data_IF_119922946225
#
_entry.id   IF_119922946225
#
_cell.length_a   1.000
_cell.length_b   1.000
_cell.length_c   1.000
_cell.angle_alpha   90.00
_cell.angle_beta   90.00
_cell.angle_gamma   90.00
#
_symmetry.space_group_name_H-M   'P 1'
#
loop_
_entity.id
_entity.type
_entity.pdbx_description
1 polymer ?
#
# COMPACT_ATOMS: atom_id res chain seq x y z
N UNK A 1 10.07 -6.90 16.88
CA UNK A 1 11.28 -5.99 15.64
C UNK A 1 11.77 -4.80 16.17
N UNK A 2 12.82 -5.30 16.48
CA UNK A 2 13.58 -4.23 17.46
C UNK A 2 14.33 -3.40 16.22
N UNK A 3 13.79 -1.87 15.87
CA UNK A 3 13.96 -1.12 14.96
C UNK A 3 14.92 -1.64 13.98
N UNK A 4 14.09 -2.52 13.20
CA UNK A 4 15.57 -3.22 12.01
C UNK A 4 15.71 -2.25 10.78
N UNK A 5 16.61 -1.06 11.22
CA UNK A 5 16.70 -0.22 9.98
C UNK A 5 15.91 -0.01 8.88
N UNK A 6 14.71 0.42 7.85
CA UNK A 6 13.79 0.15 7.36
C UNK A 6 14.81 0.80 6.44
N UNK A 7 14.42 0.16 4.81
CA UNK A 7 14.97 0.03 3.87
C UNK A 7 16.87 -0.17 3.57
N UNK A 8 17.21 -0.64 4.25
CA UNK A 8 18.81 -1.78 4.48
C UNK A 8 18.73 -3.26 3.75
N UNK A 9 18.86 -2.56 2.12
CA UNK A 9 18.93 -3.69 1.44
C UNK A 9 20.08 -3.98 0.43
N UNK A 10 20.06 -5.24 -0.28
CA UNK A 10 20.99 -5.48 -1.40
C UNK A 10 21.18 -4.60 -2.34
N UNK A 11 20.00 -3.95 -2.45
CA UNK A 11 19.92 -2.72 -3.48
C UNK A 11 20.01 -1.75 -3.00
N UNK A 12 20.45 -1.36 -2.34
CA UNK A 12 20.80 0.07 -0.99
C UNK A 12 22.35 0.00 -0.59
N UNK A 13 23.12 -1.25 -1.01
CA UNK A 13 24.12 -1.49 -0.17
C UNK A 13 24.09 -1.86 1.37
N UNK A 14 23.05 -2.53 1.43
CA UNK A 14 22.88 -2.67 2.91
C UNK A 14 22.68 -1.19 3.62
N UNK A 15 22.76 -0.55 3.56
CA UNK A 15 21.94 0.70 4.47
C UNK A 15 21.01 1.26 4.25
N UNK A 16 20.47 1.89 5.28
CA UNK A 16 19.37 2.64 5.13
C UNK A 16 19.13 3.37 3.89
N UNK A 17 18.11 3.32 3.40
CA UNK A 17 18.32 4.59 2.14
C UNK A 17 16.97 5.63 2.78
N UNK A 18 17.66 6.60 3.51
CA UNK A 18 17.32 8.09 3.45
C UNK A 18 17.92 9.31 3.37
N UNK A 19 18.37 9.63 1.80
CA UNK A 19 18.83 10.93 1.24
C UNK A 19 18.69 12.12 1.85
N UNK A 20 17.51 11.91 2.08
CA UNK A 20 16.79 13.36 2.74
C UNK A 20 16.65 13.77 4.20
N UNK A 21 16.79 12.85 4.63
CA UNK A 21 16.65 12.47 6.48
C UNK A 21 15.12 12.60 6.63
N UNK A 22 14.30 12.11 5.78
CA UNK A 22 12.94 11.84 6.34
C UNK A 22 12.65 11.34 7.45
N UNK A 23 13.42 10.00 8.44
CA UNK A 23 12.37 9.41 9.16
C UNK A 23 13.74 10.49 10.62
N UNK A 24 14.04 11.23 10.47
CA UNK A 24 14.95 11.94 11.73
C UNK A 24 13.73 13.18 11.49
N UNK A 25 12.85 13.50 10.56
CA UNK A 25 12.37 14.90 11.17
C UNK A 25 11.28 15.19 12.29
N UNK A 26 10.76 13.80 12.87
CA UNK A 26 10.47 13.60 14.10
C UNK A 26 11.18 13.69 15.26
N UNK A 27 12.49 14.29 15.11
CA UNK A 27 13.50 15.04 16.09
C UNK A 27 13.12 16.16 16.41
N UNK A 28 12.91 16.61 15.33
CA UNK A 28 11.93 18.29 15.03
C UNK A 28 10.81 18.33 15.44
N UNK A 29 10.24 17.87 16.12
CA UNK A 29 8.89 17.95 16.56
C UNK A 29 8.12 18.59 17.24
N UNK A 30 8.70 20.11 17.35
CA UNK A 30 8.15 20.81 18.96
C UNK A 30 6.65 21.27 18.48
N UNK A 31 6.09 20.77 17.66
CA UNK A 31 4.50 21.35 17.26
C UNK A 31 3.59 19.86 17.41
N UNK A 32 4.38 18.48 17.13
CA UNK A 32 3.78 17.27 16.91
C UNK A 32 3.17 16.92 15.46
N UNK A 33 3.89 18.16 14.63
CA UNK A 33 3.70 18.02 12.99
C UNK A 33 4.28 16.71 12.36
N UNK A 34 5.51 17.06 12.80
CA UNK A 34 6.29 15.68 11.97
C UNK A 34 5.98 13.98 12.75
N UNK A 35 5.85 13.01 11.77
CA UNK A 35 5.51 11.73 11.75
C UNK A 35 6.41 11.18 12.77
N UNK A 36 6.52 10.62 14.31
CA UNK A 36 7.35 9.40 14.60
C UNK A 36 7.56 7.81 13.22
N UNK A 37 8.66 7.25 12.94
CA UNK A 37 9.12 6.58 12.24
C UNK A 37 8.11 5.32 12.76
N UNK A 38 7.88 4.81 13.40
CA UNK A 38 6.39 3.88 13.38
C UNK A 38 5.32 4.00 12.58
N UNK A 39 4.98 5.36 12.36
CA UNK A 39 3.70 5.94 11.45
C UNK A 39 4.03 5.66 10.04
N UNK A 40 5.56 5.84 9.81
CA UNK A 40 5.99 5.69 8.36
C UNK A 40 5.98 4.72 7.94
N UNK A 41 6.53 3.47 8.71
CA UNK A 41 6.39 2.16 8.68
C UNK A 41 5.45 1.58 8.29
N UNK A 42 4.18 2.19 8.81
CA UNK A 42 2.88 1.51 8.57
C UNK A 42 2.32 2.30 7.48
N UNK A 43 2.10 3.65 7.34
CA UNK A 43 2.19 4.06 5.87
C UNK A 43 2.56 3.23 4.66
N UNK A 44 4.15 3.18 4.70
CA UNK A 44 4.48 2.51 3.85
C UNK A 44 3.89 1.07 3.29
N UNK A 45 3.47 0.31 4.35
CA UNK A 45 3.06 -1.01 4.58
C UNK A 45 1.31 -0.78 3.80
N UNK A 46 0.80 0.05 4.51
CA UNK A 46 -0.78 0.48 4.29
C UNK A 46 -1.04 1.03 2.56
N UNK A 47 0.45 1.60 1.88
CA UNK A 47 0.75 2.19 0.68
C UNK A 47 0.36 1.10 -0.37
N UNK A 48 1.85 0.23 0.45
CA UNK A 48 2.22 -1.27 -0.80
C UNK A 48 0.94 -2.27 -0.62
N UNK A 49 0.14 -2.65 0.31
CA UNK A 49 -1.08 -2.99 0.58
C UNK A 49 -1.71 -2.91 -0.85
N UNK A 50 -2.49 -1.70 -0.47
CA UNK A 50 -3.15 -1.02 -1.47
C UNK A 50 -3.09 -0.90 -2.88
N UNK A 51 -1.99 -0.13 -3.19
CA UNK A 51 -0.91 -0.44 -4.34
C UNK A 51 -0.67 -1.82 -5.10
N UNK A 52 -0.55 -2.89 -4.26
CA UNK A 52 -0.50 -3.75 -4.80
C UNK A 52 -2.04 -4.26 -5.45
N UNK A 53 -3.12 -3.91 -4.53
CA UNK A 53 -4.76 -4.34 -5.17
C UNK A 53 -5.01 -3.84 -6.07
N UNK A 54 -4.47 -2.13 -6.03
CA UNK A 54 -4.73 -1.59 -7.42
C UNK A 54 -4.22 -1.81 -8.57
N UNK A 55 -2.55 -2.49 -8.49
CA UNK A 55 -2.05 -2.95 -9.64
C UNK A 55 -2.97 -3.95 -10.55
N UNK A 56 -3.28 -4.91 -9.57
CA UNK A 56 -3.96 -6.43 -9.98
C UNK A 56 -5.17 -5.88 -10.82
N UNK A 57 -5.82 -5.16 -9.86
CA UNK A 57 -7.28 -4.66 -10.34
C UNK A 57 -7.16 -3.83 -11.44
N UNK A 58 -6.32 -3.09 -12.07
CA UNK A 58 -6.06 -2.44 -12.99
C UNK A 58 -5.54 -3.42 -14.38
N UNK A 59 -5.14 -4.24 -13.96
CA UNK A 59 -4.62 -5.99 -15.01
C UNK A 59 -6.01 -6.31 -15.34
N UNK A 60 -6.60 -6.49 -14.23
CA UNK A 60 -7.87 -7.45 -14.56
C UNK A 60 -8.75 -7.00 -15.56
N UNK A 61 -9.44 -5.64 -14.90
CA UNK A 61 -9.94 -4.87 -16.10
C UNK A 61 -9.71 -4.48 -17.31
N UNK A 62 -8.31 -4.25 -17.65
CA UNK A 62 -7.84 -4.04 -18.80
C UNK A 62 -7.63 -5.22 -19.52
N UNK A 63 -7.73 -6.40 -18.98
CA UNK A 63 -8.19 -7.56 -19.25
C UNK A 63 -9.23 -8.16 -19.57
N UNK A 64 -10.16 -7.49 -19.47
CA UNK A 64 -11.86 -7.90 -19.60
C UNK A 64 -12.22 -8.47 -18.69
N UNK A 65 -11.23 -9.02 -18.03
CA UNK A 65 -11.91 -10.21 -16.88
C UNK A 65 -12.71 -9.35 -16.06
N UNK A 66 -14.41 -9.70 -15.75
CA UNK A 66 -15.29 -8.99 -15.29
C UNK A 66 -16.18 -10.07 -14.21
N UNK A 67 -16.78 -9.89 -13.22
CA UNK A 67 -17.66 -10.37 -12.37
C UNK A 67 -19.23 -10.60 -13.40
N UNK A 68 -19.49 -11.91 -13.60
CA UNK A 68 -21.14 -12.05 -14.12
C UNK A 68 -21.84 -11.11 -13.16
N UNK A 69 -22.61 -10.41 -14.27
CA UNK A 69 -23.65 -9.50 -13.77
C UNK A 69 -23.55 -7.92 -13.09
N UNK A 70 -22.71 -8.04 -13.04
CA UNK A 70 -22.09 -6.22 -12.77
C UNK A 70 -21.35 -5.64 -14.24
N UNK A 71 -22.26 -4.60 -14.40
CA UNK A 71 -21.48 -3.81 -15.42
C UNK A 71 -19.88 -3.30 -15.19
N UNK A 72 -19.46 -3.57 -16.41
CA UNK A 72 -17.73 -3.61 -16.67
C UNK A 72 -17.48 -2.61 -17.53
N UNK A 73 -16.24 -2.21 -17.54
CA UNK A 73 -15.37 -0.80 -18.80
C UNK A 73 -14.39 -1.76 -18.47
N UNK A 74 -13.16 -1.51 -19.71
CA UNK A 74 -12.13 -2.21 -20.06
C UNK A 74 -11.34 -0.83 -19.70
N UNK A 75 -11.74 0.31 -19.62
CA UNK A 75 -10.86 1.05 -19.23
C UNK A 75 -10.76 1.75 -17.86
N UNK A 76 -9.49 1.16 -17.21
CA UNK A 76 -9.33 0.91 -15.59
C UNK A 76 -9.73 2.57 -14.84
N UNK A 77 -9.17 3.56 -15.68
CA UNK A 77 -9.78 4.76 -15.07
C UNK A 77 -10.78 5.31 -14.86
N UNK A 78 -11.54 4.90 -15.54
CA UNK A 78 -13.56 5.59 -15.66
C UNK A 78 -13.97 4.47 -14.98
N UNK A 79 -13.18 3.30 -14.95
CA UNK A 79 -14.28 2.30 -13.85
C UNK A 79 -14.54 2.84 -12.45
N UNK A 80 -14.00 3.06 -11.79
CA UNK A 80 -14.45 3.40 -10.34
C UNK A 80 -15.95 4.41 -10.83
N UNK A 81 -15.86 5.43 -11.22
CA UNK A 81 -16.85 6.42 -11.31
C UNK A 81 -18.25 6.02 -12.25
N UNK A 82 -17.55 5.00 -13.14
CA UNK A 82 -19.03 4.32 -13.68
C UNK A 82 -19.84 3.29 -12.76
N UNK A 83 -18.85 2.46 -11.72
CA UNK A 83 -19.47 1.59 -11.04
C UNK A 83 -20.43 2.81 -9.75
N UNK A 84 -19.67 3.39 -9.34
CA UNK A 84 -20.39 4.41 -8.21
C UNK A 84 -21.16 4.79 -9.17
N UNK A 85 -21.67 5.36 -10.19
CA UNK A 85 -22.87 5.66 -10.92
C UNK A 85 -23.97 5.04 -10.84
N UNK A 86 -23.59 3.59 -11.47
CA UNK A 86 -24.72 2.28 -11.38
C UNK A 86 -24.63 1.65 -10.41
N UNK A 87 -23.90 1.49 -9.22
CA UNK A 87 -24.04 1.05 -8.03
C UNK A 87 -23.77 1.69 -6.84
N UNK A 88 -24.75 2.79 -6.87
CA UNK A 88 -24.61 3.00 -5.36
C UNK A 88 -24.45 2.89 -4.20
N UNK A 89 -25.40 1.90 -3.92
CA UNK A 89 -25.49 0.62 -3.08
C UNK A 89 -24.01 -0.58 -2.60
N UNK A 90 -23.62 -0.84 -3.79
CA UNK A 90 -22.30 -1.54 -3.75
C UNK A 90 -21.44 -1.06 -3.82
N UNK A 91 -20.83 0.38 -3.74
CA UNK A 91 -19.96 1.03 -2.93
C UNK A 91 -19.78 1.60 -1.48
N UNK A 92 -21.74 1.86 -1.63
CA UNK A 92 -21.65 1.97 -0.08
C UNK A 92 -21.46 0.75 0.90
N UNK A 93 -21.44 -0.36 0.53
CA UNK A 93 -21.07 -1.32 1.10
C UNK A 93 -19.73 -1.76 1.18
N UNK A 94 -18.92 -1.52 0.07
CA UNK A 94 -17.73 -1.50 0.17
C UNK A 94 -16.46 -0.22 1.57
N UNK A 95 -17.39 0.68 1.09
CA UNK A 95 -17.15 2.07 1.85
C UNK A 95 -17.07 1.83 3.21
N UNK A 96 -18.59 1.29 3.69
CA UNK A 96 -18.70 0.51 4.93
C UNK A 96 -17.62 -0.66 5.28
N UNK A 97 -17.55 -1.34 4.97
CA UNK A 97 -16.16 -2.35 5.25
C UNK A 97 -15.18 -1.93 5.41
N UNK A 98 -14.65 -0.90 4.51
CA UNK A 98 -13.22 -0.71 4.40
C UNK A 98 -13.44 0.77 6.02
N UNK A 99 -14.44 1.05 6.18
CA UNK A 99 -14.60 2.31 7.50
C UNK A 99 -14.64 1.41 8.62
N UNK A 100 -14.96 0.12 8.62
CA UNK A 100 -15.13 -0.77 9.82
C UNK A 100 -13.53 -1.22 10.20
N UNK A 101 -12.93 -1.57 8.91
CA UNK A 101 -11.68 -2.52 9.10
C UNK A 101 -10.94 -1.60 9.33
N UNK A 102 -10.60 0.25 8.78
CA UNK A 102 -9.36 0.47 9.36
C UNK A 102 -9.99 1.38 10.58
N UNK A 103 -11.27 1.41 10.74
CA UNK A 103 -11.79 2.20 12.12
C UNK A 103 -11.39 0.99 13.30
N UNK A 104 -11.22 0.27 13.33
CA UNK A 104 -10.99 -1.49 14.26
C UNK A 104 -9.36 -0.97 14.51
N UNK A 105 -8.66 -1.05 13.12
CA UNK A 105 -6.78 -1.01 13.25
C UNK A 105 -6.57 0.54 13.19
N UNK A 106 -7.34 1.51 13.61
CA UNK A 106 -6.58 2.90 12.56
C UNK A 106 -6.56 3.63 14.35
N UNK A 107 -7.08 3.50 15.52
CA UNK A 107 -6.68 3.55 16.70
C UNK A 107 -5.50 4.06 17.11
N UNK A 108 -4.53 2.64 16.93
CA UNK A 108 -3.51 2.39 17.16
C UNK A 108 -2.31 3.52 16.50
N UNK A 109 -3.32 3.60 14.76
CA UNK A 109 -2.23 4.59 13.94
C UNK A 109 -1.87 5.91 15.05
N UNK A 110 -2.60 6.68 15.22
CA UNK A 110 -2.75 7.65 16.25
C UNK A 110 -1.68 7.70 17.36
N UNK A 111 -1.52 6.58 17.83
CA UNK A 111 -0.51 6.25 19.14
C UNK A 111 1.03 6.61 18.04
N UNK A 112 0.82 5.70 16.96
CA UNK A 112 2.19 5.52 15.71
C UNK A 112 2.54 6.93 15.60
N UNK A 113 2.14 8.02 15.56
CA UNK A 113 1.97 9.29 15.45
C UNK A 113 3.23 9.95 16.41
N UNK A 114 2.88 9.79 17.71
CA UNK A 114 3.88 9.92 18.80
C UNK A 114 4.97 9.11 18.82
N UNK A 115 4.86 7.47 18.18
CA UNK A 115 5.56 6.68 19.34
C UNK A 115 5.23 5.63 19.79
N UNK A 116 3.92 5.83 20.89
CA UNK A 116 3.49 5.49 21.72
C UNK A 116 2.64 4.04 21.04
N UNK A 117 2.95 3.66 20.22
CA UNK A 117 2.17 2.20 19.34
C UNK A 117 3.01 1.43 19.99
N UNK A 118 1.83 0.10 20.15
CA UNK A 118 1.59 -0.78 20.85
C UNK A 118 2.18 -2.09 20.12
N UNK A 119 1.26 -2.31 19.00
CA UNK A 119 2.01 -3.07 17.66
C UNK A 119 2.98 -2.36 17.26
N UNK A 120 3.40 -4.00 16.31
CA UNK A 120 4.82 -3.22 15.34
C UNK A 120 3.75 -2.75 13.95
N UNK A 121 4.10 -1.96 13.58
CA UNK A 121 3.63 -1.41 12.26
C UNK A 121 3.44 -2.78 10.97
N UNK A 122 2.46 -2.41 10.82
CA UNK A 122 1.74 -4.23 9.41
C UNK A 122 1.05 -5.27 10.06
N UNK A 123 1.73 -5.29 11.62
CA UNK A 123 0.53 -6.43 12.11
C UNK A 123 -0.41 -6.44 12.53
N UNK A 124 -1.62 -6.05 11.84
CA UNK A 124 -3.26 -6.14 12.22
C UNK A 124 -3.80 -7.31 12.67
N UNK A 125 -2.71 -8.73 12.83
CA UNK A 125 -4.02 -9.87 13.17
C UNK A 125 -4.27 -10.26 12.67
N UNK A 126 -4.38 -10.01 10.62
CA UNK A 126 -5.47 -11.04 9.91
C UNK A 126 -4.02 -11.87 8.93
N UNK A 127 -4.28 -13.40 9.82
CA UNK A 127 -3.70 -14.43 8.81
C UNK A 127 -4.55 -15.79 9.02
N UNK A 128 -5.27 -15.36 8.43
CA UNK A 128 -6.87 -16.44 8.02
C UNK A 128 -6.03 -17.82 7.74
N UNK A 129 -5.21 -18.02 7.24
CA UNK A 129 -4.58 -19.34 6.48
C UNK A 129 -3.66 -19.87 7.39
N UNK A 130 -2.83 -18.78 8.65
CA UNK A 130 -2.20 -19.59 9.83
C UNK A 130 -0.88 -19.40 9.04
N UNK A 131 -0.31 -18.75 7.96
CA UNK A 131 0.48 -19.13 6.94
C UNK A 131 1.78 -19.04 8.11
N UNK A 132 1.94 -17.77 9.23
CA UNK A 132 2.95 -17.51 9.66
C UNK A 132 2.81 -18.45 10.93
N UNK A 133 2.57 -19.15 11.50
CA UNK A 133 2.31 -20.27 12.22
C UNK A 133 3.35 -21.54 12.36
N UNK A 134 4.57 -21.32 13.34
CA UNK A 134 5.38 -22.53 13.49
C UNK A 134 6.47 -21.72 12.32
N UNK A 135 6.74 -20.74 11.81
CA UNK A 135 7.98 -20.09 11.20
C UNK A 135 8.59 -19.54 11.95
N UNK A 136 10.23 -19.80 11.80
CA UNK A 136 11.22 -19.05 12.54
C UNK A 136 10.69 -17.18 12.18
N UNK A 137 11.83 -16.54 13.31
CA UNK A 137 11.71 -14.97 13.11
C UNK A 137 12.41 -14.63 12.05
N UNK A 138 13.40 -15.68 11.67
CA UNK A 138 13.78 -15.05 9.83
C UNK A 138 12.98 -15.42 9.26
N UNK A 139 12.43 -16.29 9.18
CA UNK A 139 11.50 -16.56 7.94
C UNK A 139 10.50 -16.13 7.54
N UNK A 140 9.66 -15.30 8.92
CA UNK A 140 8.70 -14.10 9.25
C UNK A 140 8.97 -12.78 8.74
N UNK A 141 10.96 -12.57 8.97
CA UNK A 141 11.21 -11.39 8.11
C UNK A 141 11.13 -11.11 6.84
N UNK A 142 11.97 -12.22 6.51
CA UNK A 142 11.93 -12.74 5.37
C UNK A 142 10.83 -12.41 3.91
N UNK A 143 9.50 -12.91 5.05
CA UNK A 143 8.43 -12.36 3.85
C UNK A 143 7.65 -11.11 4.25
N UNK A 144 7.99 -10.53 5.49
CA UNK A 144 7.49 -9.20 5.49
C UNK A 144 8.68 -8.67 4.60
N UNK A 145 9.94 -8.55 4.48
CA UNK A 145 10.85 -8.13 3.27
C UNK A 145 10.66 -8.02 1.98
N UNK A 146 9.31 -9.37 1.15
CA UNK A 146 8.96 -9.50 0.06
C UNK A 146 7.66 -8.76 0.01
N UNK A 147 7.29 -8.77 1.16
CA UNK A 147 5.71 -7.93 0.69
C UNK A 147 6.24 -6.59 0.82
N UNK A 148 7.47 -5.78 1.55
CA UNK A 148 7.56 -4.33 1.37
C UNK A 148 7.84 -4.25 0.04
N UNK A 149 8.88 -5.08 -0.48
CA UNK A 149 9.61 -4.62 -1.94
C UNK A 149 8.61 -5.17 -3.17
N UNK A 150 7.79 -6.02 -3.36
CA UNK A 150 6.33 -6.33 -3.69
C UNK A 150 5.44 -4.95 -3.91
N UNK A 151 5.44 -4.13 -2.61
CA UNK A 151 4.46 -3.35 -2.35
C UNK A 151 5.56 -1.83 -2.88
N UNK A 152 6.34 -1.74 -2.60
CA UNK A 152 7.32 -0.30 -3.47
C UNK A 152 7.35 -0.69 -5.05
N UNK A 153 7.28 -1.70 -5.65
CA UNK A 153 7.57 -2.26 -6.72
C UNK A 153 6.18 -1.98 -7.34
N UNK A 154 4.87 -1.89 -6.85
CA UNK A 154 3.36 -1.73 -7.51
C UNK A 154 2.97 -0.04 -6.97
N UNK A 155 3.78 0.84 -5.64
CA UNK A 155 3.96 2.05 -5.51
C UNK A 155 4.01 2.49 -6.87
N UNK A 156 5.14 1.96 -7.92
CA UNK A 156 5.80 2.81 -8.69
C UNK A 156 5.30 2.38 -9.87
N UNK A 157 5.07 1.19 -9.86
CA UNK A 157 3.76 1.02 -11.20
C UNK A 157 2.60 2.03 -11.26
N UNK A 158 2.15 1.70 -10.65
CA UNK A 158 0.47 2.95 -10.47
C UNK A 158 0.69 4.14 -10.79
N UNK A 159 2.15 4.36 -10.02
CA UNK A 159 2.42 5.92 -10.72
C UNK A 159 3.10 6.58 -12.00
N UNK A 160 3.23 5.09 -12.33
CA UNK A 160 3.59 4.80 -14.31
C UNK A 160 2.62 5.05 -14.82
N UNK A 161 1.28 4.01 -14.01
CA UNK A 161 -0.05 4.12 -15.07
C UNK A 161 -0.51 5.39 -15.05
N UNK A 162 -0.65 6.28 -14.16
CA UNK A 162 -1.20 7.26 -13.52
C UNK A 162 -0.22 8.34 -14.54
N UNK A 163 0.98 8.02 -15.04
CA UNK A 163 2.20 8.83 -15.69
C UNK A 163 1.46 8.95 -17.02
N UNK A 164 1.75 7.73 -17.18
CA UNK A 164 1.44 7.46 -19.23
C UNK A 164 0.10 8.10 -19.57
N UNK A 165 -1.11 7.68 -18.80
CA UNK A 165 -2.39 7.84 -18.99
C UNK A 165 -2.39 9.47 -18.96
N UNK A 166 -1.98 10.16 -18.37
CA UNK A 166 -1.98 12.08 -18.20
C UNK A 166 -1.27 12.22 -19.15
N UNK A 167 -0.35 11.70 -19.66
CA UNK A 167 1.11 12.07 -20.25
C UNK A 167 1.46 11.20 -21.18
N UNK A 168 1.35 11.19 -22.15
CA UNK A 168 0.92 10.10 -23.24
C UNK A 168 2.94 9.43 -23.73
N UNK A 169 3.24 8.67 -23.75
CA UNK A 169 4.52 8.22 -24.07
C UNK A 169 5.52 8.83 -22.93
N UNK A 170 5.11 9.29 -21.28
CA UNK A 170 6.00 9.07 -20.64
C UNK A 170 6.58 8.10 -19.60
N UNK A 171 6.25 7.26 -20.11
CA UNK A 171 6.39 5.32 -19.56
C UNK A 171 6.62 5.05 -21.30
N UNK A 172 7.88 4.28 -21.86
CA UNK A 172 8.10 4.57 -22.87
C UNK A 172 7.89 2.88 -23.42
N UNK A 173 7.57 2.05 -22.23
CA UNK A 173 7.30 1.12 -22.48
C UNK A 173 5.88 0.63 -22.35
N UNK A 174 5.09 1.85 -21.69
CA UNK A 174 3.67 1.48 -21.58
C UNK A 174 3.40 2.23 -22.95
N UNK A 175 3.41 2.96 -23.93
CA UNK A 175 3.31 4.07 -24.89
C UNK A 175 1.99 2.87 -25.60
N UNK A 176 1.10 3.36 -25.92
CA UNK A 176 -0.44 2.76 -27.13
C UNK A 176 -0.59 1.48 -26.58
N UNK A 177 -0.51 0.91 -25.33
CA UNK A 177 -0.84 -0.03 -24.52
C UNK A 177 -2.09 0.12 -23.62
N UNK A 178 -2.52 1.58 -23.71
CA UNK A 178 -3.59 1.69 -23.01
C UNK A 178 -3.64 1.51 -21.52
N UNK A 179 -2.77 2.12 -21.26
CA UNK A 179 -2.46 2.17 -19.70
C UNK A 179 -2.83 3.43 -19.47
#
# INVERSE_FOLDING_TARGET
>A
MRMVELGAGVETGNEPWDPMGFSQMYKVNSLGINPHPQWLQESEIKHGRTAMLAFVGTLVIHAGIHIPGLDYTTDWYNSFPEFAAKNPLGLAQVMAGLTIWEGHYGTEAGLMWTGEGTRNPGELGFDPLNLMKGKSEADVNTMKLKEIKNGRLAMIAMAGFASEHFIPGSVPLLSGQGF
#
